data_IF_415569879531
#
_entry.id   IF_415569879531
#
_cell.length_a   1.000
_cell.length_b   1.000
_cell.length_c   1.000
_cell.angle_alpha   90.00
_cell.angle_beta   90.00
_cell.angle_gamma   90.00
#
_symmetry.space_group_name_H-M   'P 1'
#
loop_
_entity.id
_entity.type
_entity.pdbx_description
1 polymer ?
#
# COMPACT_ATOMS: atom_id res chain seq x y z
N UNK A 1 15.12 -68.13 -16.51
CA UNK A 1 16.08 -68.55 -15.22
C UNK A 1 15.06 -67.02 -14.46
N UNK A 2 14.31 -67.40 -13.24
CA UNK A 2 14.87 -67.91 -12.06
C UNK A 2 15.64 -66.87 -11.09
N UNK A 3 14.81 -66.22 -10.14
CA UNK A 3 14.09 -67.16 -9.57
C UNK A 3 13.10 -65.93 -8.08
N UNK A 4 12.52 -66.62 -7.58
CA UNK A 4 11.05 -65.56 -6.93
C UNK A 4 11.81 -65.36 -5.37
N UNK A 5 11.47 -64.29 -4.51
CA UNK A 5 11.36 -64.36 -3.08
C UNK A 5 10.20 -63.75 -2.91
N UNK A 6 9.30 -64.42 -2.11
CA UNK A 6 8.17 -64.03 -1.51
C UNK A 6 8.60 -63.77 0.14
N UNK A 7 8.12 -63.03 0.95
CA UNK A 7 8.44 -62.71 2.17
C UNK A 7 7.73 -62.11 3.05
N UNK A 8 6.37 -62.42 3.43
CA UNK A 8 5.64 -62.20 4.57
C UNK A 8 6.08 -62.05 6.17
N UNK A 9 5.91 -62.02 6.85
CA UNK A 9 5.07 -62.01 7.96
C UNK A 9 4.94 -61.20 9.37
N UNK A 10 3.83 -61.11 9.76
CA UNK A 10 3.26 -60.82 11.05
C UNK A 10 3.56 -59.88 12.20
N UNK A 11 2.80 -58.77 12.60
CA UNK A 11 2.93 -58.26 13.46
C UNK A 11 2.87 -58.97 15.11
N UNK A 12 2.90 -58.82 16.21
CA UNK A 12 1.91 -58.62 17.35
C UNK A 12 1.89 -57.27 18.33
N UNK A 13 0.40 -57.38 18.73
CA UNK A 13 0.22 -56.36 19.34
C UNK A 13 0.08 -56.23 21.12
N UNK A 14 0.26 -55.25 21.41
CA UNK A 14 -0.15 -55.35 23.27
C UNK A 14 -0.11 -54.00 23.31
N UNK A 15 -0.90 -53.01 23.97
CA UNK A 15 -1.81 -52.69 24.71
C UNK A 15 -1.24 -51.98 26.20
N UNK A 16 -0.99 -51.17 26.66
CA UNK A 16 -0.99 -50.89 27.70
C UNK A 16 -1.69 -49.15 28.04
N UNK A 17 -2.95 -49.18 28.57
CA UNK A 17 -3.84 -48.04 29.04
C UNK A 17 -3.24 -46.99 30.19
N UNK A 18 -3.78 -46.00 30.67
CA UNK A 18 -3.29 -45.28 31.40
C UNK A 18 -3.46 -45.52 32.88
N UNK A 19 -2.66 -44.93 33.85
CA UNK A 19 -3.28 -44.86 34.94
C UNK A 19 -4.10 -43.70 35.36
N UNK A 20 -5.24 -44.00 35.88
CA UNK A 20 -6.13 -42.60 36.92
C UNK A 20 -5.77 -42.54 38.59
N UNK A 21 -5.83 -41.21 38.82
CA UNK A 21 -6.88 -40.83 39.61
C UNK A 21 -6.55 -41.22 40.89
N UNK A 22 -6.72 -39.55 42.20
CA UNK A 22 -6.79 -40.18 43.13
C UNK A 22 -7.10 -38.49 43.89
N UNK A 23 -8.09 -37.99 43.72
CA UNK A 23 -9.14 -37.99 44.80
C UNK A 23 -8.56 -37.33 45.98
N UNK A 24 -9.54 -36.36 46.19
CA UNK A 24 -9.04 -35.68 47.82
C UNK A 24 -10.42 -34.38 47.94
N UNK A 25 -11.06 -34.62 48.50
CA UNK A 25 -12.60 -33.82 48.96
C UNK A 25 -12.26 -33.23 50.30
N UNK A 26 -13.02 -32.28 50.53
CA UNK A 26 -13.08 -30.88 51.33
C UNK A 26 -14.07 -30.38 51.24
N UNK A 27 -15.31 -30.80 51.78
CA UNK A 27 -16.52 -30.04 52.13
C UNK A 27 -16.15 -29.13 53.55
N UNK A 28 -16.41 -27.45 53.43
CA UNK A 28 -16.24 -27.08 54.43
C UNK A 28 -17.36 -25.45 54.78
N UNK A 29 -18.60 -26.04 55.50
CA UNK A 29 -19.22 -24.98 55.46
C UNK A 29 -18.98 -23.84 56.48
N UNK A 30 -19.44 -22.82 56.58
CA UNK A 30 -19.40 -21.46 57.77
C UNK A 30 -19.58 -20.27 57.19
N UNK A 31 -21.14 -19.71 56.83
CA UNK A 31 -21.85 -19.01 58.33
C UNK A 31 -21.04 -18.41 58.99
N UNK A 32 -21.29 -16.89 59.32
CA UNK A 32 -20.53 -16.26 60.21
C UNK A 32 -20.40 -14.44 59.90
N UNK A 33 -21.48 -13.45 59.73
CA UNK A 33 -21.90 -12.51 60.17
C UNK A 33 -21.94 -12.53 62.21
N UNK A 34 -22.55 -11.58 62.35
CA UNK A 34 -22.43 -10.17 62.62
C UNK A 34 -21.24 -9.61 63.94
N UNK A 35 -21.23 -8.73 64.32
CA UNK A 35 -22.29 -7.00 64.70
C UNK A 35 -21.47 -5.73 64.69
N UNK A 36 -21.35 -4.87 64.31
CA UNK A 36 -22.48 -4.12 64.58
C UNK A 36 -22.21 -3.10 65.78
N UNK A 37 -21.96 -1.17 66.10
CA UNK A 37 -21.96 -0.67 67.03
C UNK A 37 -21.81 1.20 66.72
N UNK A 38 -22.46 1.91 66.24
CA UNK A 38 -22.78 2.95 66.84
C UNK A 38 -21.88 4.14 66.86
N UNK A 39 -22.93 5.25 66.10
CA UNK A 39 -23.42 6.53 66.85
C UNK A 39 -22.56 7.93 66.84
N UNK A 40 -22.94 8.88 66.62
CA UNK A 40 -22.26 9.96 66.99
C UNK A 40 -22.17 11.12 66.46
N UNK A 41 -23.13 11.87 66.72
CA UNK A 41 -24.13 13.14 66.33
C UNK A 41 -23.44 14.10 67.39
N UNK A 42 -23.44 15.35 66.55
CA UNK A 42 -23.12 16.97 67.17
C UNK A 42 -23.72 17.65 66.20
N UNK A 43 -24.18 18.45 65.46
CA UNK A 43 -25.20 19.83 65.86
C UNK A 43 -24.23 21.09 65.92
N UNK A 44 -24.68 22.05 65.42
CA UNK A 44 -24.63 23.44 65.88
C UNK A 44 -23.26 24.11 64.60
N UNK A 45 -23.80 25.32 63.81
CA UNK A 45 -24.78 26.09 63.85
C UNK A 45 -24.10 27.53 63.49
N UNK A 46 -24.70 28.05 62.86
CA UNK A 46 -24.70 29.76 63.01
C UNK A 46 -24.09 30.23 61.99
N UNK A 47 -24.80 31.18 60.92
CA UNK A 47 -24.56 32.57 60.21
C UNK A 47 -25.11 33.75 61.64
N UNK A 48 -24.26 35.08 61.75
CA UNK A 48 -24.75 36.17 60.71
C UNK A 48 -23.70 37.12 60.23
N UNK A 49 -24.53 38.14 60.37
CA UNK A 49 -24.28 38.79 58.72
C UNK A 49 -23.67 40.04 58.72
N UNK A 50 -23.37 41.04 57.53
CA UNK A 50 -23.65 42.25 57.29
C UNK A 50 -22.65 44.03 57.59
N UNK A 51 -22.62 44.67 56.52
CA UNK A 51 -22.53 46.20 56.97
C UNK A 51 -21.62 46.85 55.92
N UNK A 52 -22.10 47.38 54.53
CA UNK A 52 -22.34 48.92 54.01
C UNK A 52 -21.30 49.59 55.32
N UNK A 53 -20.96 50.77 53.52
CA UNK A 53 -19.91 52.07 53.46
C UNK A 53 -20.09 52.62 52.00
N UNK A 54 -20.58 53.45 52.13
CA UNK A 54 -21.09 54.97 51.27
C UNK A 54 -19.88 55.12 50.36
N UNK A 55 -19.53 55.75 49.21
CA UNK A 55 -18.63 56.99 48.85
C UNK A 55 -19.25 57.64 47.68
N UNK A 56 -19.42 58.68 47.74
CA UNK A 56 -19.89 59.57 46.47
C UNK A 56 -18.96 60.08 45.93
N UNK A 57 -18.83 60.31 44.44
CA UNK A 57 -18.18 61.30 43.70
C UNK A 57 -18.86 61.63 42.20
N UNK A 58 -19.48 62.82 42.03
CA UNK A 58 -19.45 63.13 40.84
C UNK A 58 -19.61 62.97 39.06
N UNK A 59 -20.69 63.37 38.48
CA UNK A 59 -20.68 63.67 37.02
C UNK A 59 -20.52 64.55 36.51
N UNK A 60 -19.53 64.85 35.90
CA UNK A 60 -19.38 66.15 34.63
C UNK A 60 -19.43 65.38 33.28
N UNK A 61 -19.49 66.25 31.48
CA UNK A 61 -20.77 65.87 30.88
C UNK A 61 -19.60 65.13 29.57
N UNK A 62 -20.18 64.65 28.81
CA UNK A 62 -20.11 64.26 27.45
C UNK A 62 -19.67 65.53 26.58
N UNK A 63 -18.64 64.78 25.91
CA UNK A 63 -18.49 65.80 24.79
C UNK A 63 -18.32 64.04 23.88
N UNK A 64 -19.28 64.44 22.60
CA UNK A 64 -18.76 63.51 21.01
C UNK A 64 -17.50 63.91 20.40
N UNK A 65 -17.47 62.93 20.00
CA UNK A 65 -16.26 63.05 18.96
C UNK A 65 -16.87 62.80 17.24
N UNK A 66 -17.01 63.65 16.79
CA UNK A 66 -17.01 63.58 15.22
C UNK A 66 -17.05 62.39 14.38
N UNK A 67 -18.35 62.58 14.23
CA UNK A 67 -17.96 61.21 12.96
C UNK A 67 -17.49 61.93 11.78
N UNK A 68 -16.15 61.72 11.01
CA UNK A 68 -16.03 61.82 9.45
C UNK A 68 -16.81 60.71 8.74
N UNK A 69 -17.53 61.22 7.64
CA UNK A 69 -18.68 60.48 6.95
C UNK A 69 -17.23 59.97 5.67
N UNK A 70 -16.33 58.36 5.85
CA UNK A 70 -15.81 57.66 4.79
C UNK A 70 -16.97 57.69 4.19
N UNK A 71 -16.69 58.00 2.15
CA UNK A 71 -17.94 57.46 1.41
C UNK A 71 -17.89 55.88 1.35
N UNK A 72 -19.14 55.21 1.34
CA UNK A 72 -19.83 53.76 1.11
C UNK A 72 -19.02 53.51 0.28
N UNK A 73 -17.96 52.97 -0.45
CA UNK A 73 -17.12 52.08 -1.16
C UNK A 73 -18.15 51.16 -1.53
N UNK A 74 -19.38 50.71 -2.68
CA UNK A 74 -20.31 50.32 -2.58
C UNK A 74 -19.51 48.27 -2.76
N UNK A 75 -19.81 47.42 -1.43
CA UNK A 75 -19.77 45.91 -1.45
C UNK A 75 -20.03 45.45 -2.50
N UNK A 76 -20.98 45.94 -4.02
CA UNK A 76 -21.28 45.07 -5.16
C UNK A 76 -20.74 45.34 -6.02
N UNK A 77 -19.47 45.69 -6.26
CA UNK A 77 -18.58 45.85 -7.35
C UNK A 77 -17.45 44.88 -7.14
N UNK A 78 -17.39 43.85 -5.68
CA UNK A 78 -16.18 42.68 -6.22
C UNK A 78 -16.69 41.40 -6.32
N UNK A 79 -18.16 41.48 -6.27
CA UNK A 79 -18.90 39.92 -6.62
C UNK A 79 -19.57 39.96 -8.48
N UNK A 80 -19.75 40.94 -8.72
CA UNK A 80 -19.85 41.44 -10.45
C UNK A 80 -18.61 40.91 -10.72
N UNK A 81 -17.21 41.87 -11.04
CA UNK A 81 -15.89 41.36 -10.63
C UNK A 81 -15.47 39.73 -11.32
N UNK A 82 -15.54 39.09 -9.93
CA UNK A 82 -15.75 37.90 -10.00
C UNK A 82 -16.81 36.93 -11.29
N UNK A 83 -17.79 37.03 -11.10
CA UNK A 83 -18.75 36.63 -11.83
C UNK A 83 -18.05 36.72 -13.21
N UNK A 84 -18.30 38.05 -13.61
CA UNK A 84 -17.39 38.33 -15.22
C UNK A 84 -16.23 37.61 -15.26
N UNK A 85 -15.10 37.50 -14.56
CA UNK A 85 -13.86 36.92 -14.90
C UNK A 85 -14.86 35.46 -15.44
N UNK A 86 -15.22 34.61 -14.39
CA UNK A 86 -15.79 33.18 -14.43
C UNK A 86 -16.64 32.83 -15.79
N UNK A 87 -17.20 33.80 -16.07
CA UNK A 87 -17.82 34.32 -17.50
C UNK A 87 -17.39 33.81 -18.25
N UNK A 88 -15.77 35.00 -18.80
CA UNK A 88 -14.95 35.26 -19.82
C UNK A 88 -14.28 33.67 -19.81
N UNK A 89 -13.68 33.19 -18.55
CA UNK A 89 -12.98 31.67 -18.89
C UNK A 89 -14.05 31.06 -19.13
N UNK A 90 -15.62 30.63 -19.05
CA UNK A 90 -15.92 29.01 -19.45
C UNK A 90 -16.66 30.25 -20.86
N UNK A 91 -16.76 31.24 -21.25
CA UNK A 91 -16.71 31.51 -22.28
C UNK A 91 -15.69 31.22 -23.94
N UNK A 92 -14.61 31.21 -23.12
CA UNK A 92 -12.92 30.93 -23.71
C UNK A 92 -13.03 29.39 -23.81
N UNK A 93 -13.40 28.56 -23.06
CA UNK A 93 -13.34 27.55 -22.92
C UNK A 93 -14.08 27.30 -23.83
N UNK A 94 -15.19 27.23 -23.78
CA UNK A 94 -16.42 27.18 -24.97
C UNK A 94 -15.64 27.01 -25.92
N UNK A 95 -15.58 28.45 -26.60
CA UNK A 95 -15.18 28.67 -27.80
C UNK A 95 -14.19 27.97 -28.48
N UNK A 96 -12.70 27.78 -27.43
CA UNK A 96 -11.68 26.50 -27.89
C UNK A 96 -12.00 25.19 -28.10
N UNK A 97 -13.40 24.43 -27.46
CA UNK A 97 -13.78 23.56 -27.84
C UNK A 97 -14.57 23.62 -29.02
N UNK A 98 -15.31 24.57 -29.16
CA UNK A 98 -15.96 24.67 -30.61
C UNK A 98 -15.09 24.93 -31.43
N UNK A 99 -13.79 25.16 -31.65
CA UNK A 99 -12.79 26.01 -32.55
C UNK A 99 -12.00 24.69 -32.89
N UNK A 100 -11.90 23.49 -31.71
CA UNK A 100 -11.39 22.28 -32.06
C UNK A 100 -11.98 21.32 -32.34
N UNK A 101 -13.67 21.25 -32.49
CA UNK A 101 -14.53 20.68 -32.96
C UNK A 101 -14.83 21.15 -34.32
N UNK A 102 -14.69 22.33 -35.11
CA UNK A 102 -14.87 22.93 -36.19
C UNK A 102 -14.08 22.84 -37.13
N UNK A 103 -12.46 21.64 -36.86
CA UNK A 103 -11.26 21.46 -37.56
C UNK A 103 -11.78 19.80 -37.78
N UNK A 104 -12.63 19.71 -38.83
CA UNK A 104 -12.83 18.77 -39.40
C UNK A 104 -14.12 18.96 -40.40
N UNK A 105 -13.32 18.69 -41.82
CA UNK A 105 -14.67 18.23 -43.06
C UNK A 105 -14.27 19.49 -43.78
N UNK A 106 -13.12 18.77 -44.20
CA UNK A 106 -13.01 19.65 -46.51
C UNK A 106 -12.75 17.97 -46.89
N UNK A 107 -14.19 17.73 -47.93
CA UNK A 107 -14.62 16.66 -48.74
C UNK A 107 -13.36 17.53 -50.42
N UNK A 108 -12.95 16.52 -50.27
CA UNK A 108 -12.37 16.45 -51.55
C UNK A 108 -13.18 15.49 -52.58
N UNK A 109 -12.86 15.78 -54.06
CA UNK A 109 -13.81 15.39 -55.27
C UNK A 109 -13.16 13.88 -55.20
N UNK A 110 -13.64 12.81 -55.20
CA UNK A 110 -12.65 11.12 -55.92
C UNK A 110 -12.47 11.08 -53.83
N UNK A 111 -13.79 10.02 -53.55
CA UNK A 111 -14.12 9.21 -52.53
C UNK A 111 -13.04 8.05 -51.81
N UNK A 112 -11.70 8.05 -51.92
CA UNK A 112 -10.59 7.57 -51.35
C UNK A 112 -9.99 8.51 -50.15
N UNK A 113 -9.83 7.57 -48.68
CA UNK A 113 -9.21 8.32 -48.37
C UNK A 113 -7.77 6.92 -47.89
N UNK A 114 -7.05 7.86 -48.32
CA UNK A 114 -5.75 7.08 -47.94
C UNK A 114 -4.68 8.71 -47.00
N UNK A 115 -4.08 8.25 -46.03
CA UNK A 115 -3.34 9.00 -45.28
C UNK A 115 -2.53 8.70 -45.17
N UNK A 116 -1.17 8.68 -45.72
CA UNK A 116 0.34 9.09 -45.59
C UNK A 116 0.73 9.85 -44.01
N UNK A 117 0.91 9.06 -43.61
CA UNK A 117 2.25 9.73 -42.25
C UNK A 117 2.90 8.73 -42.46
N UNK A 118 4.27 9.53 -42.27
CA UNK A 118 5.69 9.33 -42.06
C UNK A 118 6.35 8.97 -41.15
N UNK A 119 6.74 7.11 -41.31
CA UNK A 119 7.18 6.39 -40.22
C UNK A 119 8.01 6.69 -39.19
N UNK A 120 7.65 6.32 -37.99
CA UNK A 120 8.73 6.03 -37.06
C UNK A 120 7.84 4.96 -35.95
N UNK A 121 8.24 3.63 -36.21
CA UNK A 121 8.09 2.44 -35.80
C UNK A 121 8.35 2.34 -34.19
N UNK A 122 7.77 1.82 -33.48
CA UNK A 122 6.50 0.70 -33.06
C UNK A 122 6.12 0.31 -32.07
N UNK A 123 5.47 0.81 -31.24
CA UNK A 123 4.82 -0.01 -30.30
C UNK A 123 2.95 -0.03 -30.36
N UNK A 124 2.50 -1.37 -29.93
CA UNK A 124 0.86 -0.79 -29.96
C UNK A 124 0.80 -2.00 -28.41
N UNK A 125 0.21 -0.86 -27.59
CA UNK A 125 -0.97 -1.08 -27.19
C UNK A 125 -2.36 -1.41 -27.52
N UNK A 126 -2.54 -2.77 -27.15
CA UNK A 126 -3.79 -2.81 -27.54
C UNK A 126 -4.43 -3.34 -26.05
N UNK A 127 -5.57 -2.61 -26.05
CA UNK A 127 -6.46 -2.50 -24.28
C UNK A 127 -7.18 -3.75 -23.98
N UNK A 128 -7.18 -4.12 -23.03
CA UNK A 128 -7.90 -4.86 -22.27
C UNK A 128 -8.55 -4.98 -20.85
N UNK A 129 -9.67 -4.15 -20.93
CA UNK A 129 -10.48 -4.39 -19.58
C UNK A 129 -10.95 -4.32 -18.20
N UNK A 130 -10.64 -2.92 -18.04
CA UNK A 130 -10.78 -2.63 -16.34
C UNK A 130 -11.94 -1.24 -15.92
N UNK A 131 -12.83 -1.45 -15.87
CA UNK A 131 -13.52 -0.44 -16.23
C UNK A 131 -12.69 0.39 -14.45
N UNK A 132 -12.75 1.73 -14.96
CA UNK A 132 -12.31 3.08 -14.12
C UNK A 132 -13.31 3.04 -13.15
N UNK A 133 -13.60 2.86 -12.11
CA UNK A 133 -14.73 3.20 -10.94
C UNK A 133 -14.26 4.89 -11.05
N UNK A 134 -15.02 5.67 -10.77
CA UNK A 134 -15.15 7.25 -10.95
C UNK A 134 -15.14 7.45 -9.47
N UNK A 135 -13.81 8.02 -8.92
CA UNK A 135 -13.74 8.32 -7.79
C UNK A 135 -14.08 10.10 -8.27
N UNK A 136 -15.11 10.62 -6.81
CA UNK A 136 -15.16 11.73 -6.36
C UNK A 136 -14.00 12.48 -6.29
N UNK A 137 -13.63 13.49 -7.48
CA UNK A 137 -12.47 14.46 -6.49
C UNK A 137 -13.13 15.52 -6.42
N UNK A 138 -12.44 15.66 -5.19
CA UNK A 138 -12.98 16.76 -4.15
C UNK A 138 -11.83 17.68 -4.36
N UNK A 139 -12.30 18.79 -4.31
CA UNK A 139 -11.74 19.94 -4.66
C UNK A 139 -10.03 20.18 -4.25
N UNK A 140 -9.15 20.01 -4.80
CA UNK A 140 -7.72 20.40 -5.09
C UNK A 140 -7.64 21.97 -4.59
N UNK A 141 -7.32 22.12 -3.04
CA UNK A 141 -6.97 23.95 -2.70
C UNK A 141 -5.33 23.69 -2.58
N UNK A 142 -5.00 24.41 -3.82
CA UNK A 142 -3.48 24.44 -3.44
C UNK A 142 -3.23 25.83 -2.21
N UNK A 143 -2.24 25.56 -1.44
CA UNK A 143 -1.52 26.45 -0.16
C UNK A 143 -0.01 26.61 -0.83
N UNK A 144 0.55 27.08 -1.98
CA UNK A 144 1.47 27.80 -1.83
C UNK A 144 1.46 29.14 -1.87
N UNK A 145 1.80 30.23 -1.17
CA UNK A 145 2.06 30.95 -0.50
C UNK A 145 2.58 31.54 0.97
N UNK A 146 3.76 31.79 1.05
CA UNK A 146 4.47 32.13 2.62
C UNK A 146 4.04 33.11 3.24
N UNK A 147 4.74 33.23 4.50
CA UNK A 147 4.52 34.09 5.58
C UNK A 147 5.10 34.04 6.69
N UNK A 148 6.35 33.63 7.09
CA UNK A 148 7.46 34.04 8.18
C UNK A 148 6.99 33.23 9.62
N UNK A 149 8.18 32.84 10.00
CA UNK A 149 8.41 32.57 11.38
C UNK A 149 9.48 31.39 11.94
N UNK A 150 10.33 31.14 12.29
CA UNK A 150 10.81 30.59 13.52
C UNK A 150 11.49 29.38 12.94
N UNK A 151 12.55 29.18 12.44
CA UNK A 151 13.60 28.12 11.59
C UNK A 151 13.62 27.72 12.97
N UNK A 152 13.86 26.69 13.73
CA UNK A 152 14.13 25.32 14.30
C UNK A 152 14.62 24.12 13.08
N UNK A 153 15.62 23.74 13.56
CA UNK A 153 16.42 23.23 12.41
C UNK A 153 15.64 21.48 11.95
N UNK A 154 14.69 21.65 11.49
CA UNK A 154 14.03 20.79 10.81
C UNK A 154 15.02 19.61 10.29
N UNK A 155 15.84 18.19 10.86
CA UNK A 155 16.56 17.65 10.00
C UNK A 155 16.32 17.43 8.77
N UNK A 156 17.27 17.42 8.09
CA UNK A 156 17.05 17.04 6.68
C UNK A 156 17.34 15.80 7.17
N UNK A 157 16.28 14.92 5.98
CA UNK A 157 16.10 13.19 5.92
C UNK A 157 17.42 13.32 5.24
N UNK A 158 17.96 12.21 5.74
CA UNK A 158 19.52 11.68 5.31
C UNK A 158 18.62 10.64 3.98
N UNK A 159 19.03 11.33 2.89
CA UNK A 159 18.48 10.16 1.85
C UNK A 159 18.70 8.56 2.36
N UNK A 160 17.75 7.70 1.57
CA UNK A 160 18.68 6.42 1.38
C UNK A 160 20.14 6.12 0.97
N UNK A 161 20.47 5.62 2.35
CA UNK A 161 21.95 5.44 2.06
C UNK A 161 22.32 3.83 1.73
N UNK A 162 22.72 3.64 0.18
CA UNK A 162 23.11 2.29 -0.18
C UNK A 162 24.27 1.86 0.30
N UNK A 163 24.90 0.53 0.37
CA UNK A 163 26.04 -0.59 0.85
C UNK A 163 27.19 0.45 0.01
N UNK A 164 26.90 -0.04 -1.69
CA UNK A 164 27.42 0.08 -2.55
C UNK A 164 26.57 1.27 -3.67
N UNK A 165 27.11 2.16 -4.87
CA UNK A 165 26.98 3.18 -5.43
C UNK A 165 25.72 2.09 -6.49
N UNK A 166 24.84 2.37 -6.66
CA UNK A 166 24.22 1.80 -7.62
C UNK A 166 24.47 1.99 -9.48
N UNK A 167 24.37 1.27 -10.02
CA UNK A 167 24.70 1.21 -11.69
C UNK A 167 23.65 0.16 -12.68
N UNK A 168 23.96 0.26 -13.48
CA UNK A 168 23.29 -0.86 -14.30
C UNK A 168 24.16 -2.01 -14.67
N UNK A 169 23.59 -2.87 -14.95
CA UNK A 169 24.33 -4.12 -15.46
C UNK A 169 25.18 -3.93 -17.05
N UNK A 170 26.17 -3.12 -17.14
CA UNK A 170 27.34 -2.35 -18.09
C UNK A 170 27.44 -3.73 -19.12
N UNK A 171 27.00 -4.64 -19.44
CA UNK A 171 27.65 -5.44 -20.36
C UNK A 171 27.49 -5.97 -22.04
N UNK A 172 28.13 -5.81 -23.21
CA UNK A 172 28.09 -6.01 -24.27
C UNK A 172 26.77 -7.27 -24.51
N UNK A 173 26.70 -8.27 -23.87
CA UNK A 173 26.17 -9.19 -23.88
C UNK A 173 24.51 -9.10 -23.59
N UNK A 174 23.28 -9.48 -24.64
CA UNK A 174 22.35 -9.52 -24.18
C UNK A 174 22.42 -11.21 -23.12
N UNK A 175 21.29 -10.35 -21.53
CA UNK A 175 20.86 -10.25 -20.51
C UNK A 175 19.35 -11.07 -20.72
N UNK A 176 19.17 -12.15 -20.22
CA UNK A 176 17.83 -12.65 -20.05
C UNK A 176 17.47 -11.76 -19.04
N UNK A 177 16.03 -11.56 -19.39
CA UNK A 177 14.58 -10.22 -18.60
C UNK A 177 14.43 -11.02 -18.09
N UNK A 178 13.92 -10.71 -16.49
CA UNK A 178 14.14 -11.55 -15.30
C UNK A 178 12.78 -10.36 -14.76
N UNK A 179 11.58 -11.20 -14.95
CA UNK A 179 10.70 -10.60 -14.22
C UNK A 179 10.32 -10.45 -12.20
N UNK A 180 10.17 -9.48 -11.82
CA UNK A 180 9.75 -9.40 -10.37
C UNK A 180 8.41 -9.53 -10.56
N UNK A 181 7.60 -10.35 -10.61
CA UNK A 181 5.89 -10.43 -10.62
C UNK A 181 5.30 -10.73 -9.48
N UNK A 182 4.36 -10.02 -9.36
CA UNK A 182 3.65 -10.28 -7.96
C UNK A 182 2.26 -9.40 -7.89
N UNK A 183 1.61 -9.89 -7.19
CA UNK A 183 0.13 -8.87 -7.09
C UNK A 183 0.69 -7.24 -6.17
N UNK A 184 0.22 -6.42 -6.51
CA UNK A 184 0.07 -5.20 -5.61
C UNK A 184 -0.09 -5.16 -3.80
N UNK A 185 1.01 -4.52 -3.17
CA UNK A 185 0.81 -4.80 -1.69
C UNK A 185 1.84 -6.10 -1.19
N UNK A 186 2.03 -7.07 -2.22
CA UNK A 186 3.12 -7.98 -1.42
C UNK A 186 4.78 -7.92 -0.99
N UNK A 187 5.23 -6.66 -0.94
CA UNK A 187 6.23 -6.29 -0.62
C UNK A 187 7.47 -5.99 -2.07
N UNK A 188 6.68 -5.79 -3.14
CA UNK A 188 7.73 -5.14 -4.35
C UNK A 188 9.11 -4.47 -3.95
N UNK A 189 8.42 -3.42 -3.72
CA UNK A 189 9.38 -2.25 -3.05
C UNK A 189 10.35 -2.52 -2.14
N UNK A 190 10.05 -3.50 -1.18
CA UNK A 190 11.17 -3.71 -0.47
C UNK A 190 12.05 -4.69 -1.13
N UNK A 191 11.33 -5.69 -1.48
CA UNK A 191 12.32 -6.93 -2.18
C UNK A 191 13.72 -6.20 -3.37
N UNK A 192 12.92 -5.45 -4.08
CA UNK A 192 13.78 -4.61 -5.05
C UNK A 192 14.81 -3.46 -4.33
N UNK A 193 14.64 -2.99 -3.09
CA UNK A 193 15.23 -2.32 -1.89
C UNK A 193 16.11 -3.19 -1.77
N UNK A 194 16.24 -4.27 -1.06
CA UNK A 194 16.91 -5.52 -0.62
C UNK A 194 18.24 -5.80 -1.34
N UNK A 195 17.31 -6.37 -2.75
CA UNK A 195 18.37 -6.73 -3.57
C UNK A 195 19.03 -5.64 -4.48
N UNK A 196 18.97 -4.08 -4.67
CA UNK A 196 19.50 -2.93 -4.73
C UNK A 196 20.91 -2.95 -3.30
N UNK A 197 20.41 -2.87 -2.53
CA UNK A 197 20.96 -3.00 -1.42
C UNK A 197 22.12 -3.89 -1.57
N UNK A 198 22.01 -5.37 -1.51
CA UNK A 198 23.11 -6.43 -1.75
C UNK A 198 23.70 -6.51 -2.67
N UNK A 199 23.27 -5.69 -4.26
CA UNK A 199 24.00 -5.90 -5.10
C UNK A 199 25.23 -4.68 -5.84
N UNK A 200 24.15 -3.66 -5.40
CA UNK A 200 24.51 -2.07 -6.09
C UNK A 200 23.57 -2.15 -7.16
N UNK A 201 23.00 -3.24 -8.32
CA UNK A 201 22.32 -2.71 -9.36
C UNK A 201 21.24 -2.59 -9.19
N UNK A 202 20.74 -1.82 -10.09
CA UNK A 202 19.77 -1.30 -10.23
C UNK A 202 18.25 -2.30 -10.36
N UNK A 203 16.79 -2.13 -10.10
CA UNK A 203 15.83 -2.71 -10.69
C UNK A 203 14.92 -1.93 -10.93
N UNK A 204 14.65 -2.59 -12.19
CA UNK A 204 13.56 -2.17 -13.22
C UNK A 204 11.94 -1.69 -13.24
N UNK A 205 11.18 -1.38 -13.54
CA UNK A 205 10.06 -1.24 -13.89
C UNK A 205 9.45 -1.18 -14.67
N UNK A 206 8.05 -1.79 -15.02
CA UNK A 206 7.15 -1.67 -15.98
C UNK A 206 6.55 -0.21 -15.95
N UNK A 207 6.56 0.11 -15.03
CA UNK A 207 6.11 1.60 -14.62
C UNK A 207 6.78 2.54 -14.28
N UNK A 208 5.93 4.05 -14.81
CA UNK A 208 6.86 5.23 -14.01
C UNK A 208 6.16 5.63 -12.53
N UNK A 209 6.75 5.54 -11.60
CA UNK A 209 6.21 5.50 -10.50
C UNK A 209 7.29 6.97 -10.28
N UNK A 210 6.61 8.15 -10.35
CA UNK A 210 7.92 9.62 -9.86
C UNK A 210 8.37 9.55 -8.58
N UNK A 211 7.13 9.20 -7.55
CA UNK A 211 7.55 8.90 -6.07
C UNK A 211 8.79 7.62 -5.99
N UNK A 212 8.97 6.87 -6.31
CA UNK A 212 9.73 5.77 -6.20
C UNK A 212 10.98 6.17 -7.11
N UNK A 213 10.78 6.47 -8.56
CA UNK A 213 11.88 7.14 -8.73
C UNK A 213 12.84 8.68 -8.29
N UNK A 214 11.94 9.08 -7.55
CA UNK A 214 12.77 10.54 -6.60
C UNK A 214 13.19 9.95 -5.49
N UNK A 215 12.88 8.86 -4.98
CA UNK A 215 13.28 8.29 -3.75
C UNK A 215 14.14 6.61 -3.80
N UNK A 216 15.12 6.18 -4.77
CA UNK A 216 15.83 5.04 -4.44
C UNK A 216 15.90 4.49 -5.72
N UNK A 217 14.49 4.70 -6.61
CA UNK A 217 14.65 3.76 -8.06
C UNK A 217 14.45 3.82 -9.15
N UNK A 218 16.00 4.62 -9.49
CA UNK A 218 16.23 5.51 -10.72
C UNK A 218 15.79 4.80 -11.93
N UNK A 219 16.06 3.63 -11.53
CA UNK A 219 15.28 3.02 -13.43
C UNK A 219 13.88 2.58 -13.54
N UNK A 220 12.75 3.12 -12.67
CA UNK A 220 11.60 2.77 -12.97
C UNK A 220 11.97 3.62 -14.62
N UNK A 221 10.31 2.67 -14.99
CA UNK A 221 10.65 2.41 -16.81
C UNK A 221 11.49 1.97 -18.21
N UNK A 222 12.75 0.96 -17.13
CA UNK A 222 13.48 0.23 -17.74
C UNK A 222 12.83 -1.34 -17.48
N UNK A 223 13.05 -1.71 -18.47
CA UNK A 223 12.11 -3.07 -18.66
C UNK A 223 13.25 -4.12 -19.77
N UNK A 224 14.53 -3.73 -19.85
CA UNK A 224 15.05 -4.57 -20.71
C UNK A 224 16.47 -5.57 -19.60
N UNK A 225 17.27 -5.58 -20.07
CA UNK A 225 18.42 -6.55 -19.32
C UNK A 225 19.95 -5.95 -18.81
N UNK A 226 19.44 -4.70 -18.52
CA UNK A 226 20.35 -3.53 -17.91
C UNK A 226 20.32 -3.50 -16.40
N UNK A 227 19.07 -4.07 -15.99
CA UNK A 227 18.67 -3.94 -14.79
C UNK A 227 18.65 -5.45 -14.14
N UNK A 228 18.77 -5.57 -12.82
CA UNK A 228 18.82 -6.91 -11.94
C UNK A 228 17.45 -7.81 -12.29
N UNK A 229 16.26 -7.26 -12.29
CA UNK A 229 15.04 -7.94 -12.24
C UNK A 229 14.32 -6.54 -12.27
N UNK A 230 13.02 -7.06 -13.28
CA UNK A 230 12.08 -5.48 -13.81
C UNK A 230 10.67 -6.25 -13.40
N UNK A 231 10.14 -5.11 -11.87
CA UNK A 231 8.82 -5.47 -11.63
C UNK A 231 7.62 -4.98 -12.24
N UNK A 232 6.79 -5.94 -11.91
CA UNK A 232 5.52 -5.97 -12.82
C UNK A 232 4.22 -6.57 -12.03
N UNK A 233 2.60 -6.00 -12.02
CA UNK A 233 1.78 -6.63 -11.46
C UNK A 233 0.63 -7.17 -12.68
N UNK A 234 1.41 -7.28 -13.87
CA UNK A 234 0.20 -7.35 -15.48
C UNK A 234 0.42 -9.40 -15.11
N UNK A 235 -0.59 -9.54 -15.83
CA UNK A 235 -0.65 -10.88 -16.29
C UNK A 235 -0.79 -11.19 -17.90
N UNK A 236 -1.18 -12.32 -18.13
CA UNK A 236 -1.23 -12.97 -19.17
C UNK A 236 0.17 -12.76 -20.19
N UNK A 237 -0.44 -13.74 -21.68
CA UNK A 237 0.85 -13.64 -22.63
C UNK A 237 0.96 -12.65 -22.66
N UNK A 238 0.98 -11.42 -22.95
CA UNK A 238 1.36 -9.76 -23.66
C UNK A 238 2.27 -9.57 -22.75
N UNK A 239 1.47 -9.37 -21.36
CA UNK A 239 2.60 -8.90 -20.29
C UNK A 239 3.85 -9.79 -19.65
N UNK A 240 3.93 -11.64 -20.14
CA UNK A 240 4.98 -12.61 -19.84
C UNK A 240 6.36 -12.77 -20.85
N UNK A 241 5.83 -12.34 -22.26
CA UNK A 241 6.12 -12.48 -23.45
C UNK A 241 7.55 -11.75 -23.45
N UNK A 242 8.46 -10.44 -23.19
CA UNK A 242 9.18 -9.85 -22.97
C UNK A 242 10.67 -10.87 -21.64
N UNK A 243 9.79 -11.69 -21.02
CA UNK A 243 10.66 -12.30 -20.01
C UNK A 243 11.21 -13.97 -20.08
N UNK A 244 11.85 -13.88 -19.86
CA UNK A 244 13.25 -15.21 -19.68
C UNK A 244 13.08 -16.08 -18.55
N UNK A 245 12.99 -15.10 -17.58
CA UNK A 245 12.91 -15.84 -16.01
C UNK A 245 12.11 -14.94 -15.27
N UNK A 246 11.65 -15.65 -13.67
CA UNK A 246 10.79 -14.99 -13.13
C UNK A 246 11.10 -14.89 -11.94
N UNK A 247 10.60 -14.15 -10.84
CA UNK A 247 10.84 -13.81 -9.51
C UNK A 247 9.19 -13.70 -9.27
N UNK A 248 8.77 -15.07 -8.38
CA UNK A 248 7.29 -14.54 -8.18
C UNK A 248 7.36 -14.44 -6.76
N UNK A 249 6.67 -12.97 -6.28
CA UNK A 249 6.89 -12.71 -5.13
C UNK A 249 4.81 -13.00 -4.03
N UNK A 250 4.79 -13.70 -3.40
CA UNK A 250 3.34 -14.09 -2.83
C UNK A 250 3.31 -14.00 -2.04
N UNK A 251 1.93 -13.36 -1.30
CA UNK A 251 2.18 -12.98 -0.11
C UNK A 251 0.56 -13.08 0.18
N UNK A 252 0.12 -13.43 1.64
CA UNK A 252 -1.11 -13.76 1.66
C UNK A 252 -2.40 -12.53 1.51
N UNK A 253 -3.23 -13.07 0.87
CA UNK A 253 -4.43 -11.90 -0.24
C UNK A 253 -5.00 -10.94 1.30
N UNK A 254 -5.37 -10.92 2.39
CA UNK A 254 -5.57 -10.38 3.38
C UNK A 254 -4.85 -9.00 3.65
N UNK A 255 -3.14 -9.36 4.38
CA UNK A 255 -2.43 -7.89 4.16
C UNK A 255 -2.05 -7.75 2.84
N UNK A 256 -1.64 -8.59 1.35
CA UNK A 256 -1.37 -7.57 0.22
C UNK A 256 -2.48 -7.22 0.06
N UNK A 257 -4.19 -7.42 0.06
CA UNK A 257 -4.91 -6.46 -0.16
C UNK A 257 -5.29 -5.29 0.37
N UNK A 258 -5.01 -5.22 1.76
CA UNK A 258 -4.95 -4.07 3.10
C UNK A 258 -4.13 -3.11 2.38
N UNK A 259 -3.03 -3.85 1.96
CA UNK A 259 -1.88 -3.02 1.92
C UNK A 259 -1.72 -2.32 0.16
N UNK A 260 -2.31 -2.57 -0.04
CA UNK A 260 -2.64 -2.07 -1.52
C UNK A 260 -4.19 -1.05 -1.24
N UNK A 261 -4.99 -1.18 -0.76
CA UNK A 261 -6.38 -0.05 -0.44
C UNK A 261 -5.99 1.21 0.12
N UNK A 262 -4.48 0.96 1.06
CA UNK A 262 -3.70 1.53 2.05
C UNK A 262 -2.62 2.59 0.66
N UNK A 263 -1.89 1.98 -0.09
CA UNK A 263 -1.84 2.64 -1.15
C UNK A 263 -2.45 3.89 -1.80
N UNK A 264 -3.74 3.02 -2.22
CA UNK A 264 -4.50 4.08 -2.95
C UNK A 264 -5.13 4.81 -2.82
N UNK A 265 -5.50 4.49 -0.93
CA UNK A 265 -6.16 5.96 0.13
C UNK A 265 -5.05 6.85 0.24
N UNK A 266 -4.03 6.15 0.71
CA UNK A 266 -2.72 7.35 2.26
C UNK A 266 -1.32 7.51 1.16
N UNK A 267 -1.07 6.76 -0.22
CA UNK A 267 -0.11 6.56 -0.80
C UNK A 267 0.55 5.45 -0.31
N UNK A 268 2.14 5.79 -1.16
CA UNK A 268 2.85 4.60 -1.07
C UNK A 268 3.39 4.19 0.81
N UNK A 269 3.52 4.78 1.35
CA UNK A 269 3.99 4.56 2.88
C UNK A 269 3.08 5.01 3.84
N UNK A 270 1.68 5.57 3.28
CA UNK A 270 0.67 5.96 3.91
C UNK A 270 -0.32 5.07 4.27
N UNK A 271 -1.53 4.83 5.22
CA UNK A 271 -2.61 4.28 5.19
C UNK A 271 -3.98 5.06 5.09
N UNK A 272 -4.71 3.92 4.46
CA UNK A 272 -5.86 4.81 4.38
C UNK A 272 -6.85 5.27 5.91
N UNK A 273 -7.65 6.15 5.55
CA UNK A 273 -8.09 6.78 6.72
C UNK A 273 -9.67 5.66 7.43
N UNK A 274 -9.89 5.58 8.64
CA UNK A 274 -10.90 4.35 8.93
C UNK A 274 -12.62 4.64 8.76
N UNK A 275 -12.23 5.86 7.84
CA UNK A 275 -13.54 6.55 7.09
C UNK A 275 -13.93 5.73 5.81
N UNK A 276 -12.65 5.69 5.28
CA UNK A 276 -12.21 4.97 3.66
C UNK A 276 -13.05 3.34 3.85
N UNK A 277 -12.96 2.76 4.74
CA UNK A 277 -13.60 1.22 5.08
C UNK A 277 -14.59 1.24 5.31
N UNK A 278 -15.38 2.28 5.77
CA UNK A 278 -17.03 2.34 6.16
C UNK A 278 -17.98 3.23 4.97
N UNK A 279 -16.61 3.65 3.88
CA UNK A 279 -17.46 4.47 2.92
C UNK A 279 -18.80 3.24 2.16
N UNK A 280 -20.06 4.10 2.19
CA UNK A 280 -20.93 3.41 1.27
C UNK A 280 -21.46 1.99 2.33
N UNK A 281 -21.30 2.89 3.83
CA UNK A 281 -22.01 1.33 4.75
C UNK A 281 -21.01 -0.03 4.73
N UNK A 282 -19.59 0.30 3.61
CA UNK A 282 -18.58 -0.59 3.89
C UNK A 282 -18.36 -1.45 2.82
N UNK A 283 -19.09 -1.35 1.82
CA UNK A 283 -20.04 -1.45 0.43
C UNK A 283 -18.77 -1.24 -0.39
N UNK A 284 -18.13 -0.44 -0.81
CA UNK A 284 -17.23 0.14 -1.57
C UNK A 284 -15.98 -1.04 -0.93
N UNK A 285 -15.77 -0.98 0.15
CA UNK A 285 -14.29 -1.60 0.55
C UNK A 285 -14.41 -3.28 0.73
N UNK A 286 -16.05 -3.57 0.63
CA UNK A 286 -16.63 -5.44 0.10
C UNK A 286 -16.39 -5.39 -1.66
N UNK A 287 -16.54 -4.51 -2.27
CA UNK A 287 -16.08 -4.59 -3.70
C UNK A 287 -14.69 -4.60 -3.96
N UNK A 288 -14.16 -4.17 -3.15
CA UNK A 288 -12.83 -3.62 -3.67
C UNK A 288 -11.61 -4.89 -3.41
N UNK A 289 -12.27 -5.59 -1.53
CA UNK A 289 -11.63 -6.65 -1.16
C UNK A 289 -12.37 -7.88 -2.55
N UNK A 290 -13.43 -8.08 -2.77
CA UNK A 290 -13.57 -9.33 -3.61
C UNK A 290 -12.73 -9.32 -5.42
N UNK A 291 -13.12 -7.98 -5.79
CA UNK A 291 -12.11 -7.74 -7.11
C UNK A 291 -10.46 -7.86 -7.18
N UNK A 292 -10.45 -7.29 -5.86
CA UNK A 292 -8.58 -7.00 -5.58
C UNK A 292 -8.36 -9.01 -5.11
N UNK A 293 -9.43 -9.43 -4.49
CA UNK A 293 -9.10 -11.22 -4.33
C UNK A 293 -8.94 -12.02 -5.60
N UNK A 294 -9.77 -11.72 -6.53
CA UNK A 294 -9.75 -12.08 -8.08
C UNK A 294 -8.95 -11.83 -8.62
N UNK A 295 -7.84 -10.92 -8.83
CA UNK A 295 -6.80 -10.19 -9.40
C UNK A 295 -5.50 -11.22 -8.37
N UNK A 296 -5.85 -10.90 -7.15
CA UNK A 296 -4.88 -11.42 -6.69
C UNK A 296 -4.15 -13.15 -6.93
N UNK A 297 -5.55 -13.45 -7.04
CA UNK A 297 -5.76 -15.64 -7.39
C UNK A 297 -4.98 -15.47 -9.15
N UNK A 298 -5.73 -14.65 -9.92
CA UNK A 298 -5.26 -14.53 -11.11
C UNK A 298 -3.78 -14.42 -11.30
N UNK A 299 -3.29 -12.71 -10.79
CA UNK A 299 -1.73 -13.12 -11.37
C UNK A 299 -0.76 -13.75 -10.64
N UNK A 300 -1.38 -14.67 -9.67
CA UNK A 300 -0.33 -15.53 -8.95
C UNK A 300 -0.91 -17.11 -9.86
N UNK A 301 -1.79 -17.16 -10.06
CA UNK A 301 -2.20 -18.47 -10.31
C UNK A 301 -1.22 -18.62 -11.96
N UNK A 302 -1.67 -16.83 -12.66
CA UNK A 302 -1.31 -16.86 -14.41
C UNK A 302 0.32 -17.38 -14.40
N UNK A 303 1.35 -16.44 -13.83
CA UNK A 303 2.46 -16.66 -13.42
C UNK A 303 3.04 -18.21 -12.86
N UNK A 304 2.83 -18.64 -11.73
CA UNK A 304 2.81 -20.16 -11.65
C UNK A 304 2.47 -21.15 -12.80
N UNK A 305 1.49 -20.80 -13.04
CA UNK A 305 0.89 -21.89 -14.40
C UNK A 305 1.53 -22.02 -15.77
N UNK A 306 1.39 -20.66 -16.24
CA UNK A 306 1.41 -20.46 -17.53
C UNK A 306 2.90 -19.82 -18.39
N UNK A 307 3.51 -19.58 -17.05
CA UNK A 307 5.02 -19.04 -17.58
C UNK A 307 5.60 -20.05 -17.61
N UNK A 308 6.20 -20.26 -19.05
CA UNK A 308 7.29 -21.83 -19.12
C UNK A 308 8.58 -21.40 -18.83
N UNK A 309 9.17 -20.18 -18.57
CA UNK A 309 10.53 -19.73 -18.25
C UNK A 309 10.91 -20.35 -16.60
N UNK A 310 12.36 -20.09 -16.22
CA UNK A 310 12.73 -20.63 -14.79
C UNK A 310 11.73 -19.70 -13.96
N UNK A 311 11.30 -20.39 -12.88
CA UNK A 311 10.95 -19.67 -12.04
C UNK A 311 10.73 -19.66 -10.48
N UNK A 312 11.41 -18.70 -9.78
CA UNK A 312 11.28 -18.76 -8.44
C UNK A 312 10.52 -17.76 -7.19
N UNK A 313 10.48 -18.78 -6.62
CA UNK A 313 9.19 -18.38 -5.61
C UNK A 313 9.06 -17.87 -4.21
N UNK A 314 9.30 -16.75 -4.19
CA UNK A 314 9.16 -15.73 -2.96
C UNK A 314 7.74 -15.78 -2.00
N UNK A 315 7.92 -16.75 -1.41
CA UNK A 315 6.82 -16.11 -0.25
C UNK A 315 6.92 -14.94 1.09
N UNK A 316 6.29 -14.28 0.81
CA UNK A 316 6.95 -12.57 2.01
C UNK A 316 6.84 -13.12 2.97
N UNK A 317 6.50 -13.80 4.00
CA UNK A 317 6.86 -14.51 5.13
C UNK A 317 7.88 -15.24 5.52
N UNK A 318 8.46 -15.86 4.69
CA UNK A 318 9.57 -16.25 4.66
C UNK A 318 10.54 -14.90 4.45
N UNK A 319 10.17 -14.95 3.25
CA UNK A 319 10.79 -12.97 3.50
C UNK A 319 11.39 -12.22 4.45
N UNK A 320 10.15 -12.26 5.00
CA UNK A 320 10.28 -11.29 7.02
C UNK A 320 10.48 -12.27 7.65
N UNK A 321 10.35 -14.28 7.80
CA UNK A 321 11.05 -14.56 9.07
C UNK A 321 13.16 -14.59 8.79
N UNK A 322 13.00 -14.98 7.73
CA UNK A 322 14.30 -15.23 7.26
C UNK A 322 15.21 -14.16 5.82
N UNK A 323 15.40 -13.13 5.90
CA UNK A 323 15.72 -11.95 5.07
C UNK A 323 17.12 -12.45 4.41
N UNK A 324 18.06 -13.03 5.16
CA UNK A 324 19.20 -13.50 4.59
C UNK A 324 19.19 -14.31 3.80
N UNK A 325 18.67 -15.48 4.01
CA UNK A 325 18.80 -16.69 3.73
C UNK A 325 17.75 -16.63 2.39
N UNK A 326 16.62 -16.13 2.20
CA UNK A 326 15.49 -15.85 1.21
C UNK A 326 16.59 -14.98 0.32
N UNK A 327 17.11 -13.69 0.52
CA UNK A 327 17.81 -13.01 -0.32
C UNK A 327 18.77 -13.97 -0.97
N UNK A 328 19.72 -14.65 -0.46
CA UNK A 328 20.55 -15.13 -1.07
C UNK A 328 20.35 -16.34 -2.22
N UNK A 329 18.93 -16.57 -2.12
CA UNK A 329 18.10 -17.63 -2.33
C UNK A 329 17.91 -16.95 -3.90
N UNK A 330 17.48 -15.99 -3.88
CA UNK A 330 16.56 -15.25 -5.11
C UNK A 330 18.09 -14.81 -6.01
N UNK A 331 19.28 -14.21 -5.25
CA UNK A 331 20.42 -14.04 -5.78
C UNK A 331 21.06 -15.11 -6.59
N UNK A 332 21.29 -16.26 -5.85
CA UNK A 332 21.58 -17.56 -6.38
C UNK A 332 20.67 -17.72 -7.68
N UNK A 333 19.18 -17.68 -7.68
CA UNK A 333 18.30 -17.83 -8.74
C UNK A 333 18.81 -16.49 -9.79
N UNK A 334 19.06 -15.26 -9.57
CA UNK A 334 19.09 -14.46 -10.82
C UNK A 334 20.78 -14.58 -11.20
N UNK A 335 21.85 -15.64 -10.65
CA UNK A 335 23.31 -16.07 -11.10
C UNK A 335 23.64 -14.12 -10.39
N UNK A 336 23.66 -14.06 -9.49
CA UNK A 336 24.19 -12.58 -9.21
C UNK A 336 24.78 -12.67 -7.68
N UNK A 337 25.79 -13.68 -7.14
CA UNK A 337 26.26 -13.79 -6.00
C UNK A 337 26.92 -12.94 -5.51
N UNK A 338 27.05 -12.08 -4.31
CA UNK A 338 27.27 -11.48 -3.61
C UNK A 338 28.40 -12.15 -2.48
N UNK A 339 29.21 -10.59 -1.95
CA UNK A 339 30.00 -10.79 -0.81
C UNK A 339 29.21 -11.05 0.38
N UNK A 340 29.46 -11.81 1.04
CA UNK A 340 29.26 -11.89 2.60
C UNK A 340 29.17 -10.29 3.59
N UNK A 341 30.19 -9.77 2.84
CA UNK A 341 30.28 -7.97 3.14
C UNK A 341 29.19 -7.64 2.78
N UNK A 342 29.07 -7.71 1.50
CA UNK A 342 27.74 -6.54 1.11
C UNK A 342 26.44 -7.57 1.35
N UNK A 343 26.43 -8.91 1.96
CA UNK A 343 25.06 -9.15 2.17
C UNK A 343 25.44 -8.44 3.73
N UNK A 344 25.88 -8.26 4.85
CA UNK A 344 26.06 -7.98 5.86
C UNK A 344 25.42 -6.59 5.87
N UNK A 345 26.12 -5.71 5.17
CA UNK A 345 25.35 -4.61 5.22
C UNK A 345 24.57 -4.57 4.82
N UNK A 346 23.61 -5.31 3.94
CA UNK A 346 21.85 -5.43 3.43
C UNK A 346 21.46 -5.54 4.03
N UNK A 347 21.84 -6.76 4.82
CA UNK A 347 20.82 -6.85 6.22
C UNK A 347 20.93 -5.87 7.41
N UNK A 348 22.31 -5.12 7.77
CA UNK A 348 22.15 -4.18 8.76
C UNK A 348 21.35 -2.56 8.03
N UNK A 349 21.06 -3.13 6.60
CA UNK A 349 20.12 -1.96 6.22
C UNK A 349 18.67 -1.98 6.05
N UNK A 350 18.08 -3.18 5.66
CA UNK A 350 17.12 -4.32 5.71
C UNK A 350 15.45 -3.41 5.70
N UNK A 351 15.63 -2.53 6.46
CA UNK A 351 14.42 -2.04 6.71
C UNK A 351 13.90 -1.04 5.57
N UNK A 352 14.87 0.03 5.70
CA UNK A 352 15.23 1.13 4.43
C UNK A 352 13.72 2.06 4.76
N UNK A 353 13.21 3.01 4.05
CA UNK A 353 12.47 3.97 4.00
C UNK A 353 10.98 3.42 3.67
N UNK A 354 10.54 2.22 2.90
CA UNK A 354 9.22 1.83 2.24
C UNK A 354 8.26 1.11 3.34
N UNK A 355 8.79 0.71 4.40
CA UNK A 355 7.44 0.05 5.14
C UNK A 355 6.60 0.75 6.07
N UNK A 356 5.18 0.74 5.99
CA UNK A 356 4.40 1.94 6.45
C UNK A 356 5.04 1.61 8.24
N UNK A 357 5.13 2.63 9.12
CA UNK A 357 5.00 2.92 10.43
C UNK A 357 4.15 2.22 10.76
N UNK A 358 3.96 1.15 11.85
CA UNK A 358 2.41 0.87 12.05
C UNK A 358 2.03 1.51 13.54
N UNK A 359 0.89 2.63 13.20
CA UNK A 359 0.23 3.33 14.40
C UNK A 359 -0.39 2.43 15.20
N UNK A 360 -0.08 2.49 16.65
CA UNK A 360 -0.75 1.57 18.01
C UNK A 360 -2.23 1.44 17.42
N UNK A 361 -2.94 2.53 17.07
CA UNK A 361 -4.73 2.76 16.61
C UNK A 361 -4.81 1.73 15.33
N UNK A 362 -4.00 1.75 14.42
CA UNK A 362 -4.11 0.50 13.17
C UNK A 362 -3.53 -0.65 13.35
N UNK A 363 -3.16 -0.80 14.82
CA UNK A 363 -2.66 -2.54 14.72
C UNK A 363 -3.86 -3.64 15.50
N UNK A 364 -4.48 -2.40 15.70
CA UNK A 364 -6.11 -3.46 16.41
C UNK A 364 -7.02 -2.98 15.54
N UNK A 365 -7.47 -2.79 14.39
CA UNK A 365 -8.40 -2.81 12.89
C UNK A 365 -8.31 -3.43 11.67
N UNK A 366 -8.96 -3.97 12.19
CA UNK A 366 -9.40 -5.60 11.46
C UNK A 366 -10.43 -4.90 10.37
N UNK A 367 -10.04 -4.86 9.18
CA UNK A 367 -11.39 -4.37 8.48
C UNK A 367 -12.19 -5.25 7.49
N UNK A 368 -11.92 -6.42 7.73
CA UNK A 368 -12.35 -7.81 7.53
C UNK A 368 -13.48 -8.23 8.05
N UNK A 369 -14.50 -8.74 7.64
CA UNK A 369 -15.67 -9.52 7.63
C UNK A 369 -15.64 -10.81 7.99
N UNK A 370 -16.28 -11.63 8.51
CA UNK A 370 -16.44 -12.88 8.73
C UNK A 370 -16.53 -13.99 7.36
N UNK A 371 -17.50 -13.17 6.00
CA UNK A 371 -17.65 -13.66 5.11
C UNK A 371 -16.13 -13.25 4.02
N UNK A 372 -15.47 -11.95 3.89
CA UNK A 372 -14.48 -11.79 3.98
C UNK A 372 -13.26 -12.82 4.06
N UNK A 373 -13.14 -13.10 5.30
CA UNK A 373 -12.18 -14.05 5.79
C UNK A 373 -12.55 -14.99 5.53
N UNK A 374 -13.40 -15.49 5.00
CA UNK A 374 -13.75 -16.88 4.55
C UNK A 374 -13.37 -16.98 2.92
N UNK A 375 -13.64 -16.14 2.18
CA UNK A 375 -13.32 -16.24 0.70
C UNK A 375 -11.71 -15.77 0.56
N UNK A 376 -11.08 -15.07 1.46
CA UNK A 376 -9.63 -15.17 1.59
C UNK A 376 -9.11 -16.41 2.04
N UNK A 377 -9.42 -16.71 2.55
CA UNK A 377 -8.51 -18.22 3.16
C UNK A 377 -9.10 -19.43 1.94
N UNK A 378 -10.07 -19.37 1.76
CA UNK A 378 -10.50 -20.46 0.21
C UNK A 378 -9.76 -20.29 -0.66
N UNK A 379 -9.38 -19.41 -1.05
CA UNK A 379 -8.42 -18.35 -2.21
C UNK A 379 -7.13 -18.71 -1.48
N UNK A 380 -6.46 -18.64 -0.46
CA UNK A 380 -5.14 -18.54 -0.26
C UNK A 380 -5.11 -19.96 0.02
N UNK A 381 -5.47 -21.10 -0.06
CA UNK A 381 -5.49 -22.25 0.52
C UNK A 381 -5.25 -23.10 -1.15
N UNK A 382 -5.98 -22.81 -2.13
CA UNK A 382 -5.75 -23.11 -3.27
C UNK A 382 -4.75 -22.78 -3.93
N UNK A 383 -4.19 -21.41 -3.88
CA UNK A 383 -2.93 -21.02 -4.50
C UNK A 383 -1.81 -21.52 -3.90
N UNK A 384 -1.73 -21.75 -2.45
CA UNK A 384 -1.09 -22.22 -1.40
C UNK A 384 -0.44 -23.39 -1.91
N UNK A 385 -1.90 -23.96 -2.09
CA UNK A 385 -1.28 -25.96 -2.42
C UNK A 385 -0.92 -25.84 -3.56
N UNK A 386 -1.37 -25.08 -4.85
CA UNK A 386 -0.46 -25.22 -6.19
C UNK A 386 1.16 -24.68 -6.00
N UNK A 387 1.73 -23.89 -5.29
CA UNK A 387 2.35 -23.32 -5.12
C UNK A 387 3.81 -24.54 -4.19
N UNK A 388 3.01 -25.01 -3.28
CA UNK A 388 3.65 -26.43 -2.58
C UNK A 388 3.87 -27.48 -3.34
N UNK A 389 2.78 -27.64 -4.42
CA UNK A 389 3.20 -28.68 -5.43
C UNK A 389 3.90 -28.26 -6.31
N UNK A 390 4.11 -27.15 -7.12
CA UNK A 390 4.79 -26.46 -7.74
C UNK A 390 6.55 -26.78 -7.10
N UNK A 391 6.82 -26.51 -5.74
CA UNK A 391 8.28 -26.76 -5.65
C UNK A 391 8.34 -28.06 -5.25
N UNK A 392 7.58 -29.30 -4.72
CA UNK A 392 7.89 -30.53 -4.54
C UNK A 392 7.96 -31.07 -6.20
N UNK A 393 7.83 -30.70 -7.14
CA UNK A 393 8.14 -30.71 -8.93
C UNK A 393 9.16 -30.53 -9.32
N UNK A 394 9.93 -29.09 -8.45
CA UNK A 394 10.96 -28.83 -9.02
C UNK A 394 12.33 -29.19 -8.16
N UNK A 395 12.07 -29.91 -7.25
CA UNK A 395 13.37 -30.57 -6.24
C UNK A 395 13.42 -32.03 -6.51
N UNK A 396 12.53 -33.07 -7.46
CA UNK A 396 12.25 -34.14 -7.66
C UNK A 396 12.68 -34.20 -9.44
#
# INVERSE_FOLDING_TARGET
MGSAYLGAVRAPGAHWGPPGSGSGWGLGRGRGAPPGATLGAGLGGGAPPGLRGHGHGLRLPLRAPLRIALPRATRASWSTCRLWILITVISVYLLGVLLLSSVSFQTGPNGERTLHVPELSGFPYALAGGRRMPFPRGPLSSVLGGGGGGGGPVGRSRGLQWCQPLRYLDDDRPRAVTALASFPGSGNTWLRYLLQQATGVHTGSVYKDFGLLKNGFPAESVSNGSVLAVKTHEWGPVARAPFHRAVLLVRSPGPAIQAEFNRQSGGHIGFAAPDRYRLKKGRFWANFVTAKLAAWRQTNMDWLTNFTGPTHIVMYDDLVRDVEGTLRSVLDFLEHPVTDDAMACAIERREGIYRRKRRALAANFDPFTASMKAMLRDQEDEVFARIKKYQQLAVG
#
